data_IF_679166064010
#
_entry.id   IF_679166064010
#
_cell.length_a   1.000
_cell.length_b   1.000
_cell.length_c   1.000
_cell.angle_alpha   90.00
_cell.angle_beta   90.00
_cell.angle_gamma   90.00
#
_symmetry.space_group_name_H-M   'P 1'
#
loop_
_entity.id
_entity.type
_entity.pdbx_description
1 polymer ?
#
# COMPACT_ATOMS: atom_id res chain seq x y z
N UNK A 1 10.93 4.01 17.81
CA UNK A 1 11.32 4.06 19.22
C UNK A 1 12.11 5.44 19.25
N UNK A 2 12.44 5.80 19.91
CA UNK A 2 13.21 7.46 20.41
C UNK A 2 14.44 7.15 20.97
N UNK A 3 15.11 8.02 21.15
CA UNK A 3 17.03 7.82 21.70
C UNK A 3 16.42 9.42 22.62
N UNK A 4 17.47 9.22 23.99
CA UNK A 4 16.87 10.76 24.51
C UNK A 4 19.15 11.31 23.85
N UNK A 5 19.29 12.95 23.38
CA UNK A 5 20.55 12.58 23.65
C UNK A 5 21.35 13.19 24.67
N UNK A 6 22.75 13.39 24.59
CA UNK A 6 23.63 14.36 25.94
C UNK A 6 22.85 15.05 26.54
N UNK A 7 22.09 15.51 25.86
CA UNK A 7 21.25 16.99 26.67
C UNK A 7 19.86 16.71 27.13
N UNK A 8 19.58 15.39 27.51
CA UNK A 8 18.39 14.73 27.78
C UNK A 8 17.20 15.09 26.46
N UNK A 9 17.38 15.79 25.59
CA UNK A 9 15.83 15.80 24.53
C UNK A 9 15.92 14.99 23.44
N UNK A 10 14.81 14.41 23.79
CA UNK A 10 13.95 13.68 22.82
C UNK A 10 14.32 13.44 21.09
N UNK A 11 14.88 12.51 20.99
CA UNK A 11 14.97 12.42 19.31
C UNK A 11 14.42 11.14 18.80
N UNK A 12 13.21 11.06 17.80
CA UNK A 12 12.77 9.56 17.23
C UNK A 12 13.97 8.64 16.48
N UNK A 13 14.26 7.59 16.49
CA UNK A 13 15.23 7.26 15.86
C UNK A 13 14.90 7.57 14.41
N UNK A 14 14.15 8.08 13.82
CA UNK A 14 13.90 9.04 12.76
C UNK A 14 15.14 9.94 12.42
N UNK A 15 15.20 11.51 12.95
CA UNK A 15 15.47 12.04 13.53
C UNK A 15 17.35 12.06 13.10
N UNK A 16 17.64 11.15 13.91
CA UNK A 16 19.02 10.58 14.03
C UNK A 16 19.01 9.92 12.54
N UNK A 17 18.54 9.37 11.72
CA UNK A 17 18.57 8.65 10.35
C UNK A 17 18.34 9.87 9.56
N UNK A 18 17.51 10.98 9.61
CA UNK A 18 17.09 12.17 8.72
C UNK A 18 18.60 12.96 8.83
N UNK A 19 19.01 13.31 9.77
CA UNK A 19 20.59 14.04 10.67
C UNK A 19 21.34 13.03 9.74
N UNK A 20 21.63 11.73 10.27
CA UNK A 20 22.80 11.24 8.90
C UNK A 20 23.03 11.52 7.74
N UNK A 21 21.84 12.09 7.92
CA UNK A 21 21.98 11.73 5.95
C UNK A 21 21.37 13.06 5.24
N UNK A 22 21.54 14.37 6.02
CA UNK A 22 21.74 15.70 6.13
C UNK A 22 20.56 16.35 5.18
N UNK A 23 19.41 15.63 5.45
CA UNK A 23 18.20 16.45 5.27
C UNK A 23 17.53 17.13 6.80
N UNK A 24 18.72 18.18 6.89
CA UNK A 24 18.14 19.47 8.23
C UNK A 24 16.25 20.04 8.51
N UNK A 25 15.96 19.97 7.42
CA UNK A 25 14.50 20.42 7.21
C UNK A 25 13.72 19.25 6.87
N UNK A 26 12.42 18.57 7.30
CA UNK A 26 11.71 17.78 6.28
C UNK A 26 11.01 18.59 5.13
N UNK A 27 10.58 17.56 4.33
CA UNK A 27 9.48 18.33 3.08
C UNK A 27 8.81 19.51 3.78
N UNK A 28 9.05 20.75 2.97
CA UNK A 28 8.10 21.94 3.83
C UNK A 28 6.53 21.86 2.79
N UNK A 29 5.59 21.84 3.15
CA UNK A 29 4.09 22.11 2.79
C UNK A 29 3.89 22.92 1.13
N UNK A 30 5.01 23.31 0.68
CA UNK A 30 4.94 24.17 -0.78
C UNK A 30 4.63 22.81 -1.86
N UNK A 31 5.05 21.84 -1.65
CA UNK A 31 5.31 20.82 -2.67
C UNK A 31 3.81 20.49 -2.77
N UNK A 32 2.70 20.12 -1.76
CA UNK A 32 1.66 19.33 -2.30
C UNK A 32 0.49 20.58 -2.91
N UNK A 33 0.75 21.63 -2.76
CA UNK A 33 -0.03 22.43 -2.80
C UNK A 33 -1.01 22.99 -4.85
N UNK A 34 -0.43 21.53 -5.08
CA UNK A 34 -1.08 21.52 -6.94
C UNK A 34 -2.01 20.25 -7.29
N UNK A 35 -2.38 19.63 -6.38
CA UNK A 35 -3.57 18.40 -6.35
C UNK A 35 -4.73 18.44 -6.48
N UNK A 36 -5.34 20.26 -5.99
CA UNK A 36 -6.47 20.34 -5.59
C UNK A 36 -7.26 21.31 -6.95
N UNK A 37 -7.65 20.09 -7.81
CA UNK A 37 -9.23 20.36 -8.80
C UNK A 37 -9.32 19.17 -9.50
N UNK A 38 -10.01 18.36 -8.48
CA UNK A 38 -10.81 17.22 -9.43
C UNK A 38 -12.20 18.11 -8.40
N UNK A 39 -12.40 19.20 -9.04
CA UNK A 39 -13.85 19.57 -9.17
C UNK A 39 -15.06 18.60 -9.28
N UNK A 40 -15.80 18.12 -8.69
CA UNK A 40 -16.85 17.16 -9.14
C UNK A 40 -18.06 17.79 -9.75
N UNK A 41 -18.20 18.17 -10.94
CA UNK A 41 -19.47 18.81 -10.91
C UNK A 41 -20.86 17.93 -11.48
N UNK A 42 -21.46 17.62 -10.22
CA UNK A 42 -22.43 16.72 -10.21
C UNK A 42 -23.70 17.97 -11.24
N UNK A 43 -23.71 17.61 -12.64
CA UNK A 43 -24.66 18.00 -13.29
C UNK A 43 -26.20 17.32 -12.75
N UNK A 44 -26.54 18.11 -12.38
CA UNK A 44 -28.10 17.86 -11.96
C UNK A 44 -28.79 17.14 -12.88
N UNK A 45 -29.60 16.24 -12.94
CA UNK A 45 -30.57 15.85 -13.73
C UNK A 45 -31.79 15.02 -12.47
N UNK A 46 -32.96 15.91 -11.88
CA UNK A 46 -33.59 14.74 -11.20
C UNK A 46 -34.68 14.09 -11.96
N UNK A 47 -34.43 13.09 -11.51
CA UNK A 47 -35.96 12.21 -11.59
C UNK A 47 -36.00 10.36 -10.83
N UNK A 48 -36.49 9.90 -10.55
CA UNK A 48 -36.82 8.52 -10.29
C UNK A 48 -35.65 7.47 -9.27
N UNK A 49 -36.41 7.50 -8.10
CA UNK A 49 -36.15 5.84 -7.79
C UNK A 49 -35.53 5.48 -6.90
N UNK A 50 -35.83 5.43 -5.70
CA UNK A 50 -34.99 4.74 -4.67
C UNK A 50 -34.71 3.14 -4.71
N UNK A 51 -32.99 2.83 -4.31
CA UNK A 51 -33.44 1.44 -4.27
C UNK A 51 -32.03 1.38 -3.66
N UNK A 52 -31.80 1.12 -1.64
CA UNK A 52 -30.92 0.88 -1.31
C UNK A 52 -29.62 -0.05 -1.75
N UNK A 53 -28.86 0.10 -3.20
CA UNK A 53 -28.07 -1.21 -3.37
C UNK A 53 -26.75 -0.49 -2.35
N UNK A 54 -25.57 -1.29 -1.74
CA UNK A 54 -24.66 -1.22 -0.80
C UNK A 54 -23.61 -1.43 -1.99
N UNK A 55 -23.48 -0.35 -2.49
CA UNK A 55 -21.75 -0.05 -3.32
C UNK A 55 -20.86 -1.15 -2.98
N UNK A 56 -20.65 -2.07 -4.00
CA UNK A 56 -19.41 -3.59 -3.64
C UNK A 56 -17.99 -2.69 -4.20
N UNK A 57 -16.77 -3.65 -3.84
CA UNK A 57 -15.49 -3.16 -4.63
C UNK A 57 -15.79 -3.87 -5.85
N UNK A 58 -16.66 -4.97 -6.35
CA UNK A 58 -16.51 -5.25 -8.05
C UNK A 58 -17.42 -3.94 -8.40
N UNK A 59 -18.26 -3.48 -7.43
CA UNK A 59 -18.78 -1.84 -8.50
C UNK A 59 -18.15 -0.98 -8.40
N UNK A 60 -17.23 -0.56 -7.35
CA UNK A 60 -16.07 -0.01 -7.84
C UNK A 60 -14.88 0.03 -8.61
N UNK A 61 -14.41 -1.58 -8.87
CA UNK A 61 -13.70 -1.92 -10.06
C UNK A 61 -14.02 -2.07 -11.10
N UNK A 62 -15.10 -2.28 -11.38
CA UNK A 62 -16.52 -2.45 -12.67
C UNK A 62 -16.47 -1.44 -13.26
N UNK A 63 -16.84 -0.20 -12.41
CA UNK A 63 -16.97 1.49 -12.93
C UNK A 63 -15.31 1.85 -13.49
N UNK A 64 -14.41 1.61 -12.80
CA UNK A 64 -12.83 1.83 -13.26
C UNK A 64 -12.81 1.04 -14.55
N UNK A 65 -12.83 -0.27 -14.46
CA UNK A 65 -12.38 -0.98 -15.70
C UNK A 65 -12.89 -0.75 -16.76
N UNK A 66 -14.44 -0.10 -16.70
CA UNK A 66 -15.21 0.04 -17.57
C UNK A 66 -15.29 1.54 -18.43
N UNK A 67 -14.38 2.04 -17.34
CA UNK A 67 -14.07 3.33 -18.05
C UNK A 67 -13.11 2.88 -19.07
N UNK A 68 -12.27 2.16 -18.65
CA UNK A 68 -11.03 1.71 -19.47
C UNK A 68 -11.49 0.62 -20.76
N UNK A 69 -12.32 0.74 -21.30
CA UNK A 69 -12.72 -0.11 -22.07
C UNK A 69 -13.17 -1.35 -22.51
N UNK A 70 -12.78 -2.34 -21.24
CA UNK A 70 -13.66 -3.27 -21.72
C UNK A 70 -14.46 -4.07 -20.59
N UNK A 71 -15.62 -4.57 -20.88
CA UNK A 71 -16.69 -4.66 -19.88
C UNK A 71 -16.32 -5.67 -18.63
N UNK A 72 -16.71 -5.09 -17.57
CA UNK A 72 -16.40 -4.90 -16.11
C UNK A 72 -17.09 -6.45 -15.26
N UNK A 73 -17.86 -6.95 -15.92
CA UNK A 73 -18.56 -8.17 -15.65
C UNK A 73 -18.13 -9.49 -15.58
N UNK A 74 -17.19 -9.73 -16.29
CA UNK A 74 -16.01 -10.68 -16.27
C UNK A 74 -14.90 -11.20 -15.70
N UNK A 75 -14.49 -9.93 -14.67
CA UNK A 75 -13.33 -10.01 -13.93
C UNK A 75 -12.95 -11.00 -13.05
N UNK A 76 -13.80 -11.31 -12.48
CA UNK A 76 -14.14 -11.66 -11.05
C UNK A 76 -15.58 -12.98 -11.07
N UNK A 77 -16.25 -13.29 -12.08
CA UNK A 77 -16.88 -14.56 -12.54
C UNK A 77 -16.49 -15.48 -12.85
N UNK A 78 -16.23 -16.64 -11.87
CA UNK A 78 -15.67 -18.16 -12.52
C UNK A 78 -13.87 -18.62 -12.48
N UNK A 79 -13.35 -17.81 -11.85
CA UNK A 79 -11.91 -17.89 -11.62
C UNK A 79 -11.95 -19.00 -10.48
N UNK A 80 -11.60 -20.34 -10.57
CA UNK A 80 -11.56 -21.42 -9.70
C UNK A 80 -9.70 -21.07 -9.31
N UNK A 81 -9.88 -20.60 -8.00
CA UNK A 81 -8.32 -20.00 -7.71
C UNK A 81 -7.72 -21.51 -7.09
N UNK A 82 -8.40 -22.63 -6.98
CA UNK A 82 -8.22 -23.98 -6.46
C UNK A 82 -7.30 -24.82 -7.18
N UNK A 83 -7.16 -24.09 -8.82
CA UNK A 83 -5.52 -24.76 -9.17
C UNK A 83 -4.40 -24.74 -9.37
N UNK A 84 -4.19 -23.53 -8.52
CA UNK A 84 -2.69 -23.12 -8.31
C UNK A 84 -1.61 -23.10 -7.18
N UNK A 85 -1.66 -23.97 -6.17
CA UNK A 85 -1.42 -24.63 -5.05
C UNK A 85 -0.75 -23.91 -4.06
N UNK A 86 -1.34 -23.81 -2.86
CA UNK A 86 -0.34 -23.40 -1.91
C UNK A 86 0.12 -21.84 -1.90
N UNK A 87 -0.21 -21.11 -0.60
CA UNK A 87 0.45 -19.57 -0.10
C UNK A 87 0.63 -18.57 -0.63
N UNK A 88 -0.68 -17.66 -0.71
CA UNK A 88 -0.01 -15.97 -1.15
C UNK A 88 0.02 -15.53 0.44
N UNK A 89 0.61 -16.22 1.75
CA UNK A 89 0.56 -15.31 2.53
C UNK A 89 1.31 -14.10 2.49
N UNK A 90 1.19 -13.40 3.90
CA UNK A 90 1.88 -12.10 3.38
C UNK A 90 3.03 -12.40 4.43
N UNK A 91 3.98 -11.14 3.57
CA UNK A 91 5.12 -11.49 3.32
C UNK A 91 5.79 -10.04 4.50
N UNK A 92 6.88 -10.93 6.04
CA UNK A 92 7.16 -9.74 6.31
C UNK A 92 8.74 -9.17 6.31
N UNK A 93 8.68 -8.08 5.94
CA UNK A 93 9.90 -7.23 6.14
C UNK A 93 10.84 -6.08 6.73
N UNK A 94 9.83 -6.75 8.37
CA UNK A 94 10.35 -5.67 9.57
C UNK A 94 11.24 -6.49 10.06
N UNK A 95 12.51 -5.94 10.74
CA UNK A 95 13.84 -6.77 11.18
C UNK A 95 12.99 -7.30 12.29
N UNK A 96 13.58 -8.64 12.76
CA UNK A 96 13.32 -8.61 14.48
C UNK A 96 13.32 -8.17 15.59
N UNK A 97 13.54 -6.82 15.45
CA UNK A 97 14.00 -5.75 16.63
C UNK A 97 13.18 -4.53 17.09
N UNK A 98 11.58 -4.60 15.70
CA UNK A 98 11.48 -3.90 15.57
C UNK A 98 10.06 -3.64 16.61
N UNK A 99 9.87 -2.67 17.06
CA UNK A 99 8.59 -2.45 18.35
C UNK A 99 7.99 -3.67 17.75
N UNK A 100 6.79 -4.15 19.07
CA UNK A 100 6.22 -5.31 18.96
C UNK A 100 4.74 -4.94 18.13
N UNK A 101 4.38 -3.59 17.91
CA UNK A 101 3.20 -3.31 17.11
C UNK A 101 3.30 -3.68 15.89
N UNK A 102 4.17 -3.31 15.12
CA UNK A 102 5.38 -3.78 13.55
C UNK A 102 4.84 -5.38 13.57
N UNK A 103 5.17 -5.92 14.39
CA UNK A 103 4.99 -7.74 14.64
C UNK A 103 3.65 -8.34 14.21
N UNK A 104 2.75 -7.47 15.48
CA UNK A 104 1.47 -7.74 15.72
C UNK A 104 0.63 -7.18 14.50
N UNK A 105 1.08 -6.25 13.94
CA UNK A 105 -0.13 -6.22 12.63
C UNK A 105 0.07 -7.48 11.40
N UNK A 106 1.35 -7.66 11.16
CA UNK A 106 1.79 -8.41 10.10
C UNK A 106 1.09 -10.11 11.09
N UNK A 107 1.17 -10.47 12.07
CA UNK A 107 0.95 -11.47 12.71
C UNK A 107 -0.92 -11.79 12.68
N UNK A 108 -1.42 -10.32 13.06
CA UNK A 108 -3.00 -10.41 12.12
C UNK A 108 -3.58 -10.70 10.90
N UNK A 109 -2.16 -9.58 10.40
CA UNK A 109 -2.22 -10.22 9.02
C UNK A 109 -2.60 -11.66 8.27
N UNK A 110 -1.35 -12.35 8.49
CA UNK A 110 -1.16 -13.62 8.73
C UNK A 110 -2.03 -14.74 9.25
N UNK A 111 -2.63 -14.35 10.15
CA UNK A 111 -3.88 -14.82 10.52
C UNK A 111 -5.25 -15.34 10.35
N UNK A 112 -5.25 -14.07 9.33
CA UNK A 112 -6.49 -13.66 8.24
C UNK A 112 -6.50 -14.17 7.24
N UNK A 113 -5.34 -13.99 6.85
CA UNK A 113 -4.92 -14.53 5.32
C UNK A 113 -3.80 -15.87 4.91
N UNK A 114 -4.23 -16.56 6.16
CA UNK A 114 -3.91 -18.30 6.43
C UNK A 114 -4.89 -18.86 5.61
N UNK A 115 -4.10 -19.74 4.45
CA UNK A 115 -5.05 -20.50 3.08
C UNK A 115 -5.78 -19.38 2.47
N UNK A 116 -4.90 -18.32 2.07
CA UNK A 116 -5.73 -17.54 0.91
C UNK A 116 -5.25 -18.42 -0.66
N UNK A 117 -5.44 -19.44 -0.77
CA UNK A 117 -4.95 -20.05 -2.00
C UNK A 117 -5.34 -19.44 -3.19
N UNK A 118 -4.04 -19.56 -3.74
CA UNK A 118 -4.39 -18.91 -4.90
C UNK A 118 -5.56 -17.63 -5.16
N UNK A 119 -5.49 -16.61 -4.12
CA UNK A 119 -6.25 -15.12 -4.32
C UNK A 119 -6.02 -14.55 -5.18
N UNK A 120 -4.09 -14.51 -5.87
CA UNK A 120 -3.76 -13.68 -6.61
C UNK A 120 -3.29 -12.56 -5.53
N UNK A 121 -3.33 -12.21 -4.61
CA UNK A 121 -3.36 -10.61 -3.62
C UNK A 121 -1.79 -11.21 -2.64
N UNK A 122 -1.46 -10.25 -3.23
CA UNK A 122 0.47 -9.99 -2.35
C UNK A 122 0.48 -8.87 -1.35
N UNK A 123 0.58 -9.45 0.01
CA UNK A 123 0.39 -8.53 0.86
C UNK A 123 1.83 -8.50 1.50
N UNK A 124 2.50 -7.08 1.72
CA UNK A 124 4.06 -7.04 1.99
C UNK A 124 4.04 -5.77 3.20
N UNK A 125 4.37 -6.09 4.47
CA UNK A 125 4.62 -5.28 5.47
C UNK A 125 6.01 -4.65 5.47
N UNK A 126 6.45 -3.99 5.59
CA UNK A 126 7.73 -3.33 6.09
C UNK A 126 7.95 -1.80 6.40
N UNK A 127 8.96 -1.33 6.53
CA UNK A 127 9.50 0.04 6.56
C UNK A 127 9.76 0.69 4.96
N UNK A 128 9.54 1.78 4.74
CA UNK A 128 9.85 2.57 3.02
C UNK A 128 9.69 3.82 3.22
N UNK A 129 10.48 4.19 2.26
CA UNK A 129 10.80 5.96 1.95
C UNK A 129 10.36 5.79 -0.12
N UNK A 130 10.05 6.79 -0.30
CA UNK A 130 10.13 6.99 -1.45
C UNK A 130 11.45 6.27 -2.66
N UNK A 131 10.92 5.59 -3.43
CA UNK A 131 11.55 4.68 -4.25
C UNK A 131 12.38 3.40 -3.27
N UNK A 132 12.08 3.32 -2.24
CA UNK A 132 12.67 2.48 -1.21
C UNK A 132 11.89 1.68 -0.49
N UNK A 133 11.98 0.04 -0.72
CA UNK A 133 11.65 -0.51 0.86
C UNK A 133 12.54 -1.07 1.70
N UNK A 134 12.38 -1.60 2.99
CA UNK A 134 13.84 -1.95 3.41
C UNK A 134 12.85 -3.56 3.92
N UNK A 135 13.83 -4.91 4.10
CA UNK A 135 14.24 -6.01 4.32
C UNK A 135 14.83 -6.16 5.46
N UNK A 136 14.54 -5.99 6.80
CA UNK A 136 15.82 -6.38 7.85
C UNK A 136 17.05 -4.73 7.48
N UNK A 137 17.74 -5.17 7.13
CA UNK A 137 19.14 -4.26 6.84
C UNK A 137 19.29 -3.98 5.39
N UNK A 138 18.67 -4.99 4.62
CA UNK A 138 18.97 -4.86 3.20
C UNK A 138 17.38 -3.34 2.52
N UNK A 139 18.45 -2.87 1.56
CA UNK A 139 17.69 -1.47 0.84
C UNK A 139 17.33 -1.92 -0.52
N UNK A 140 16.03 -2.32 -0.88
CA UNK A 140 15.23 -2.50 -2.05
C UNK A 140 14.96 -1.03 -2.45
N UNK A 141 15.29 -1.08 -3.66
CA UNK A 141 15.58 0.26 -4.88
C UNK A 141 15.23 -0.14 -6.27
N UNK A 142 15.04 -0.83 -6.26
CA UNK A 142 14.62 -1.84 -7.64
C UNK A 142 13.54 -3.22 -7.52
N UNK A 143 12.81 -3.10 -8.32
CA UNK A 143 11.70 -4.16 -8.64
C UNK A 143 12.74 -5.51 -8.58
N UNK A 144 13.94 -5.74 -9.52
CA UNK A 144 14.76 -6.70 -9.56
C UNK A 144 14.98 -7.07 -8.02
N UNK A 145 15.63 -6.11 -7.53
CA UNK A 145 15.98 -6.92 -5.56
C UNK A 145 14.77 -6.83 -5.05
N UNK A 146 13.54 -5.88 -5.20
CA UNK A 146 12.18 -6.83 -4.82
C UNK A 146 11.70 -8.27 -4.95
N UNK A 147 11.69 -8.73 -5.98
CA UNK A 147 11.63 -10.06 -6.68
C UNK A 147 12.83 -10.56 -5.63
N UNK A 148 13.94 -10.66 -5.31
CA UNK A 148 14.95 -11.60 -4.90
C UNK A 148 14.58 -11.61 -3.56
N UNK A 149 13.65 -10.39 -3.06
CA UNK A 149 13.66 -10.76 -1.39
C UNK A 149 12.58 -11.17 -1.53
N UNK A 150 11.25 -10.79 -2.41
CA UNK A 150 9.87 -11.03 -2.01
C UNK A 150 10.24 -13.16 -2.72
N UNK A 151 10.89 -13.26 -3.24
CA UNK A 151 10.80 -14.87 -3.64
C UNK A 151 11.74 -15.70 -2.67
N UNK A 152 12.51 -15.18 -2.00
CA UNK A 152 13.24 -15.87 -0.40
C UNK A 152 11.74 -16.07 0.51
N UNK A 153 10.75 -15.65 0.31
CA UNK A 153 9.74 -15.18 1.10
C UNK A 153 8.36 -15.64 0.85
N UNK A 154 8.16 -15.73 -0.16
CA UNK A 154 7.06 -15.93 -1.00
C UNK A 154 7.14 -16.36 -2.38
N UNK A 155 7.32 -17.83 -2.53
CA UNK A 155 7.87 -18.63 -3.49
C UNK A 155 6.75 -18.48 -4.85
N UNK A 156 5.51 -18.30 -4.59
CA UNK A 156 4.82 -18.22 -5.73
C UNK A 156 4.55 -16.23 -6.30
N UNK A 157 5.80 -15.80 -5.48
CA UNK A 157 5.70 -14.56 -6.26
C UNK A 157 6.57 -14.87 -7.95
N UNK A 158 7.28 -16.00 -7.86
CA UNK A 158 7.73 -16.39 -9.21
C UNK A 158 6.88 -16.62 -10.41
N UNK A 159 5.70 -16.69 -10.04
CA UNK A 159 4.73 -16.97 -10.75
C UNK A 159 3.98 -16.11 -10.90
N UNK A 160 4.17 -14.41 -10.49
CA UNK A 160 2.94 -13.64 -10.21
C UNK A 160 2.94 -12.44 -12.33
N UNK A 161 3.84 -13.38 -12.94
CA UNK A 161 3.81 -12.81 -14.39
C UNK A 161 2.51 -13.51 -15.23
N UNK A 162 2.32 -14.15 -14.96
CA UNK A 162 1.63 -15.70 -15.52
C UNK A 162 0.44 -15.52 -14.55
N UNK A 163 -0.05 -14.87 -13.45
CA UNK A 163 -1.22 -14.79 -13.03
C UNK A 163 -1.85 -13.55 -13.90
N UNK A 164 -3.31 -14.24 -14.04
CA UNK A 164 -4.47 -13.47 -15.01
C UNK A 164 -4.63 -11.87 -14.15
N UNK A 165 -4.60 -11.66 -12.86
CA UNK A 165 -5.51 -10.74 -12.13
C UNK A 165 -4.34 -10.29 -10.57
N UNK A 166 -3.20 -10.80 -11.24
CA UNK A 166 -2.21 -10.22 -9.33
C UNK A 166 -2.16 -9.03 -8.94
N UNK A 167 -2.51 -8.64 -7.62
CA UNK A 167 -2.51 -7.44 -6.76
C UNK A 167 -1.60 -7.19 -5.77
N UNK A 168 -0.71 -6.81 -5.92
CA UNK A 168 0.27 -6.88 -4.48
C UNK A 168 0.15 -5.23 -4.07
N UNK A 169 0.25 -5.59 -2.76
CA UNK A 169 -0.21 -4.72 -1.64
C UNK A 169 1.16 -4.04 -1.14
N UNK A 170 1.78 -3.03 -0.60
CA UNK A 170 2.61 -2.26 -0.12
C UNK A 170 2.63 -1.58 1.14
N UNK A 171 2.47 -2.45 2.30
CA UNK A 171 2.39 -1.80 3.43
C UNK A 171 3.57 -1.31 4.15
N UNK A 172 3.88 -0.29 3.59
CA UNK A 172 5.12 0.46 3.46
C UNK A 172 5.22 2.10 3.44
N UNK A 173 5.44 3.20 4.18
CA UNK A 173 5.69 4.71 3.89
C UNK A 173 5.88 4.66 2.67
N UNK A 174 5.65 5.73 2.42
CA UNK A 174 5.87 6.60 0.90
C UNK A 174 5.96 5.60 -0.23
N UNK A 175 5.98 4.40 0.20
CA UNK A 175 5.68 2.85 -1.10
C UNK A 175 5.53 3.54 -2.42
N UNK A 176 4.31 4.53 -2.30
CA UNK A 176 3.44 5.09 -3.65
C UNK A 176 3.46 6.48 -3.82
N UNK A 177 4.67 6.97 -3.00
CA UNK A 177 5.14 8.53 -3.16
C UNK A 177 6.10 8.60 -4.42
N UNK A 178 5.77 9.76 -5.18
CA UNK A 178 6.79 10.41 -6.21
C UNK A 178 7.45 11.76 -5.75
N UNK A 179 8.32 11.67 -5.58
CA UNK A 179 9.14 13.44 -4.84
C UNK A 179 10.50 13.31 -5.25
N UNK A 180 10.53 14.55 -5.30
CA UNK A 180 11.81 15.48 -6.06
C UNK A 180 12.73 14.36 -7.23
N UNK A 181 11.83 14.03 -8.19
CA UNK A 181 11.60 13.46 -9.18
C UNK A 181 12.40 11.78 -9.14
N UNK A 182 12.09 11.41 -7.50
CA UNK A 182 11.83 10.00 -7.08
C UNK A 182 11.06 9.40 -7.86
N UNK A 183 10.99 8.31 -7.88
CA UNK A 183 10.07 7.39 -8.79
C UNK A 183 9.59 6.09 -7.75
N UNK A 184 8.43 6.53 -7.45
CA UNK A 184 7.92 5.32 -6.42
C UNK A 184 8.30 3.76 -6.28
N UNK A 185 8.53 2.65 -5.38
CA UNK A 185 8.72 1.54 -5.78
C UNK A 185 7.45 1.18 -6.10
N UNK A 186 6.13 1.40 -5.68
CA UNK A 186 5.29 0.67 -6.35
C UNK A 186 5.06 0.97 -7.79
N UNK A 187 5.31 1.94 -7.93
CA UNK A 187 5.52 2.08 -9.94
C UNK A 187 6.59 1.36 -10.65
N UNK A 188 7.91 1.39 -10.17
CA UNK A 188 9.11 0.40 -10.50
C UNK A 188 8.68 -1.27 -10.57
N UNK A 189 8.27 -1.41 -9.47
CA UNK A 189 7.20 -2.88 -9.41
C UNK A 189 6.47 -3.48 -10.35
N UNK A 190 5.66 -2.16 -10.63
CA UNK A 190 4.05 -2.49 -11.62
C UNK A 190 5.04 -2.26 -12.99
N UNK A 191 5.73 -1.56 -13.71
CA UNK A 191 6.51 -1.43 -14.88
C UNK A 191 7.09 -2.70 -15.03
N UNK A 192 7.85 -3.41 -14.01
CA UNK A 192 8.25 -4.56 -14.54
C UNK A 192 7.19 -5.84 -14.63
N UNK A 193 6.25 -5.90 -13.61
CA UNK A 193 5.14 -6.82 -13.67
C UNK A 193 4.08 -6.48 -14.63
N UNK A 194 3.75 -6.37 -15.24
CA UNK A 194 2.68 -5.15 -16.05
C UNK A 194 1.12 -5.76 -15.85
N UNK A 195 1.06 -6.82 -15.72
CA UNK A 195 -0.25 -7.79 -15.40
C UNK A 195 -0.51 -7.71 -13.64
N UNK A 196 0.31 -7.04 -12.75
CA UNK A 196 -0.29 -6.80 -11.59
C UNK A 196 -0.29 -5.32 -11.20
N UNK A 197 -1.57 -5.53 -10.56
CA UNK A 197 -1.79 -4.36 -9.94
C UNK A 197 -1.13 -3.74 -8.49
N UNK A 198 -0.07 -2.97 -8.24
CA UNK A 198 0.75 -2.17 -7.61
C UNK A 198 -0.08 -1.36 -6.50
N UNK A 199 -0.38 -1.45 -5.47
CA UNK A 199 -0.60 -0.68 -4.64
C UNK A 199 0.45 0.00 -3.49
N UNK A 200 0.78 0.93 -3.89
CA UNK A 200 1.81 1.85 -2.64
C UNK A 200 0.57 3.15 -2.05
N UNK A 201 1.21 3.62 -0.89
CA UNK A 201 0.66 4.30 0.38
C UNK A 201 1.70 5.72 -0.37
N UNK A 202 1.17 6.69 -0.15
CA UNK A 202 1.60 8.64 -0.26
C UNK A 202 0.95 8.73 1.09
N UNK A 203 2.32 8.77 1.33
CA UNK A 203 2.29 9.19 2.81
C UNK A 203 2.76 8.39 4.01
N UNK A 204 2.85 8.66 5.01
CA UNK A 204 3.37 7.49 6.08
C UNK A 204 2.14 6.53 7.10
N UNK A 205 2.00 5.12 6.74
CA UNK A 205 1.49 4.26 7.78
C UNK A 205 1.42 4.09 8.96
N UNK A 206 0.66 4.25 9.41
CA UNK A 206 0.46 4.12 10.96
C UNK A 206 0.50 2.91 11.12
N UNK A 207 0.95 2.60 11.99
CA UNK A 207 0.34 0.81 12.61
C UNK A 207 0.07 1.21 14.12
N UNK A 208 -1.12 0.29 14.65
CA UNK A 208 -1.99 0.46 16.04
C UNK A 208 -2.63 -0.31 16.44
N UNK A 209 -3.20 -0.35 17.21
CA UNK A 209 -4.02 -1.48 17.94
C UNK A 209 -5.54 -1.05 17.34
N UNK A 210 -6.66 -1.57 16.75
CA UNK A 210 -7.82 -1.55 16.68
C UNK A 210 -8.65 -1.37 18.36
N UNK A 211 -9.41 -0.73 18.54
CA UNK A 211 -9.94 -0.07 19.34
C UNK A 211 -10.76 -1.11 20.26
N UNK A 212 -11.63 -1.67 19.80
CA UNK A 212 -12.56 -2.66 19.82
C UNK A 212 -12.32 -3.54 20.03
N UNK A 213 -11.00 -4.51 19.44
CA UNK A 213 -10.74 -6.02 19.99
C UNK A 213 -9.13 -5.95 20.29
N UNK A 214 -8.32 -4.51 19.96
CA UNK A 214 -6.95 -5.11 20.69
C UNK A 214 -5.90 -5.79 19.05
N UNK A 215 -6.72 -5.79 18.36
CA UNK A 215 -5.83 -6.31 17.35
C UNK A 215 -4.76 -5.05 16.48
N UNK A 216 -3.74 -5.88 16.18
CA UNK A 216 -2.74 -5.17 14.79
C UNK A 216 -3.87 -4.42 14.09
N UNK A 217 -3.83 -3.49 13.54
CA UNK A 217 -4.14 -2.48 12.18
C UNK A 217 -3.38 -1.68 11.75
N UNK A 218 -3.58 -1.37 10.57
CA UNK A 218 -2.63 -0.08 9.76
C UNK A 218 -4.14 0.85 10.08
N UNK A 219 -3.60 2.04 11.21
CA UNK A 219 -4.90 2.74 11.79
C UNK A 219 -5.07 3.68 10.85
N UNK A 220 -4.01 4.61 10.14
CA UNK A 220 -4.05 5.70 9.19
C UNK A 220 -2.78 5.72 8.15
N UNK A 221 -2.96 6.86 6.93
CA UNK A 221 -1.59 7.01 6.48
C UNK A 221 -1.61 8.63 6.95
N UNK A 222 -0.69 8.92 7.37
CA UNK A 222 -0.58 10.83 7.52
C UNK A 222 -0.24 11.06 6.12
N UNK A 223 0.13 12.18 5.78
CA UNK A 223 1.15 13.24 4.51
C UNK A 223 2.28 13.78 5.62
N UNK A 224 2.16 13.83 7.22
CA UNK A 224 3.24 14.56 8.09
C UNK A 224 3.16 13.27 8.47
N UNK A 225 4.52 13.11 9.59
CA UNK A 225 4.79 12.40 10.66
C UNK A 225 4.72 12.83 12.01
N UNK A 226 4.44 14.07 11.83
CA UNK A 226 4.79 15.12 13.50
C UNK A 226 2.99 15.59 12.86
N UNK A 227 2.30 15.44 12.21
CA UNK A 227 0.96 15.58 12.73
C UNK A 227 -0.15 14.27 11.88
N UNK A 228 -1.14 13.57 13.05
CA UNK A 228 -1.83 12.95 12.89
C UNK A 228 -3.75 13.30 11.92
N UNK A 229 -2.77 13.46 10.61
CA UNK A 229 -4.10 14.09 9.71
C UNK A 229 -4.53 12.99 9.09
N UNK A 230 -4.57 12.18 8.82
CA UNK A 230 -5.11 10.87 7.98
C UNK A 230 -5.34 10.91 6.67
N UNK A 231 -4.43 12.21 5.90
CA UNK A 231 -4.71 12.72 4.93
C UNK A 231 -4.10 11.52 3.70
N UNK A 232 -3.65 10.76 4.07
CA UNK A 232 -2.67 9.81 2.97
C UNK A 232 -3.81 9.55 2.25
N UNK A 233 -2.88 8.88 0.94
CA UNK A 233 -3.61 8.01 -0.44
C UNK A 233 -3.07 6.51 -0.12
N UNK A 234 -3.88 6.06 -0.69
CA UNK A 234 -3.50 4.51 -1.49
C UNK A 234 -3.48 5.08 -2.71
N UNK A 235 -2.20 4.26 -3.54
CA UNK A 235 -1.79 4.74 -4.76
C UNK A 235 -1.71 3.50 -5.35
N UNK A 236 -2.86 3.33 -6.74
CA UNK A 236 -2.56 2.27 -7.68
C UNK A 236 -2.00 2.27 -9.26
N UNK A 237 -1.16 1.76 -9.39
CA UNK A 237 -0.09 1.28 -10.69
C UNK A 237 -0.46 0.14 -11.39
N UNK A 238 -0.72 0.48 -12.83
CA UNK A 238 -0.46 -0.66 -13.73
C UNK A 238 0.29 -0.36 -14.31
N UNK A 239 1.14 -1.26 -15.25
CA UNK A 239 2.13 -1.34 -15.88
C UNK A 239 3.17 0.46 -15.93
N UNK A 240 3.64 0.85 -14.71
CA UNK A 240 4.22 1.52 -14.02
C UNK A 240 3.57 2.97 -14.47
N UNK A 241 2.43 2.47 -14.78
CA UNK A 241 1.01 4.05 -14.84
C UNK A 241 0.56 4.01 -13.59
N UNK A 242 0.32 5.22 -12.99
CA UNK A 242 -1.04 5.55 -11.74
C UNK A 242 -2.18 5.75 -12.70
N UNK A 243 -3.03 4.58 -12.06
CA UNK A 243 -4.23 4.67 -13.04
C UNK A 243 -5.68 5.02 -11.56
N UNK A 244 -5.25 5.50 -10.39
CA UNK A 244 -6.23 5.38 -9.55
C UNK A 244 -5.22 6.10 -8.06
N UNK A 245 -6.06 6.56 -7.29
CA UNK A 245 -6.04 6.97 -5.92
C UNK A 245 -7.04 7.67 -5.50
N UNK A 246 -7.04 7.06 -4.18
CA UNK A 246 -7.94 6.73 -3.03
C UNK A 246 -7.43 7.20 -1.81
N UNK A 247 -7.99 8.05 -1.12
CA UNK A 247 -7.87 8.29 0.25
C UNK A 247 -8.04 6.94 1.21
N UNK A 248 -6.52 6.95 2.29
CA UNK A 248 -6.72 5.61 3.00
C UNK A 248 -7.77 5.24 3.34
N UNK A 249 -8.33 6.31 4.28
CA UNK A 249 -10.36 6.08 5.13
C UNK A 249 -10.97 5.58 3.79
N UNK A 250 -10.94 5.36 2.72
CA UNK A 250 -11.70 4.67 2.08
C UNK A 250 -11.24 3.30 1.52
N UNK A 251 -10.10 3.29 1.24
CA UNK A 251 -9.18 2.03 0.77
C UNK A 251 -9.36 1.00 1.80
N UNK A 252 -9.36 1.54 3.33
CA UNK A 252 -9.57 0.61 4.30
C UNK A 252 -10.79 -0.26 4.20
N UNK A 253 -12.15 0.87 3.87
CA UNK A 253 -13.18 -0.09 3.58
C UNK A 253 -13.43 -1.04 2.15
N UNK A 254 -12.94 -1.13 1.57
CA UNK A 254 -12.12 -2.39 0.38
C UNK A 254 -12.39 -3.53 1.33
N UNK A 255 -13.12 -4.44 0.78
CA UNK A 255 -13.05 -6.04 1.24
C UNK A 255 -12.19 -6.64 0.09
N UNK A 256 -10.86 -7.68 0.55
CA UNK A 256 -10.06 -8.23 -0.12
C UNK A 256 -9.53 -9.66 0.79
#
# INVERSE_FOLDING_TARGET
MGSYDENGEWHSEMEDFWNYHGYANGPTQNSYSSYSSLTYNSGTNPDSGGGGGSVTVGDLLDALLAEMGNSSTDYFAGIDFTQFGTDEEPVNFFSSKEPKMFHRVFEESLKKNINTDGDGIFRVFGHGNVGLLQDEKTKIVTADKFDIQMNKKNKNWSKVDSMKNSILILYACMSGSELNGETSIARLISQKHTNTLVIGFDGYVGFGKNVINGNGVIKKVNVNLDFPDNFGSAVFYKNGKEINRLPFNYFQLLKY
#
